data_IF_923117587579
#
_entry.id   IF_923117587579
#
_cell.length_a   1.000
_cell.length_b   1.000
_cell.length_c   1.000
_cell.angle_alpha   90.00
_cell.angle_beta   90.00
_cell.angle_gamma   90.00
#
_symmetry.space_group_name_H-M   'P 1'
#
loop_
_entity.id
_entity.type
_entity.pdbx_description
1 polymer ?
#
# COMPACT_ATOMS: atom_id res chain seq x y z
N UNK A 1 -6.14 8.63 6.39
CA UNK A 1 -4.69 8.39 5.24
C UNK A 1 -5.69 7.46 4.40
N UNK A 2 -5.12 7.19 3.50
CA UNK A 2 -5.97 6.38 2.49
C UNK A 2 -5.84 4.69 3.29
N UNK A 3 -4.70 4.85 3.45
CA UNK A 3 -4.65 3.34 4.16
C UNK A 3 -5.31 2.61 5.23
N UNK A 4 -6.08 3.90 5.70
CA UNK A 4 -7.68 3.37 6.95
C UNK A 4 -8.65 3.02 6.50
N UNK A 5 -8.79 3.90 5.22
CA UNK A 5 -10.07 3.89 4.17
C UNK A 5 -10.42 2.61 3.44
N UNK A 6 -8.88 1.74 3.39
CA UNK A 6 -9.17 0.54 2.25
C UNK A 6 -8.63 -1.11 3.79
N UNK A 7 -8.36 -0.36 4.88
CA UNK A 7 -8.39 -1.39 5.68
C UNK A 7 -9.67 -1.69 6.71
N UNK A 8 -10.54 -0.74 6.48
CA UNK A 8 -11.75 -0.67 7.09
C UNK A 8 -12.91 -0.42 5.77
N UNK A 9 -12.93 -1.31 4.58
CA UNK A 9 -13.32 -1.20 3.50
C UNK A 9 -14.54 -1.57 3.37
N UNK A 10 -14.92 -2.55 4.28
CA UNK A 10 -16.53 -3.24 4.43
C UNK A 10 -17.52 -1.78 5.08
N UNK A 11 -16.43 -0.43 6.09
CA UNK A 11 -17.52 0.24 6.31
C UNK A 11 -17.48 1.34 5.17
N UNK A 12 -17.01 1.46 4.29
CA UNK A 12 -17.33 2.28 2.88
C UNK A 12 -18.19 2.04 2.51
N UNK A 13 -19.83 2.87 2.04
CA UNK A 13 -20.89 2.93 1.52
C UNK A 13 -20.44 2.03 0.07
N UNK A 14 -21.39 0.91 -0.40
CA UNK A 14 -21.70 -0.09 -1.10
C UNK A 14 -21.07 0.91 -2.54
N UNK A 15 -22.32 1.43 -2.95
CA UNK A 15 -22.47 2.30 -3.89
C UNK A 15 -20.82 2.71 -4.64
N UNK A 16 -19.91 3.17 -3.77
CA UNK A 16 -18.56 3.52 -3.93
C UNK A 16 -17.24 2.79 -3.55
N UNK A 17 -17.77 1.57 -2.83
CA UNK A 17 -17.00 0.81 -2.10
C UNK A 17 -15.66 0.35 -3.64
N UNK A 18 -16.51 0.03 -4.22
CA UNK A 18 -15.16 -0.72 -5.93
C UNK A 18 -14.51 0.48 -6.55
N UNK A 19 -15.18 1.74 -6.03
CA UNK A 19 -13.96 2.65 -6.48
C UNK A 19 -13.05 3.21 -5.70
N UNK A 20 -13.59 2.85 -4.14
CA UNK A 20 -12.54 2.96 -3.60
C UNK A 20 -11.31 2.19 -3.36
N UNK A 21 -11.99 0.88 -3.42
CA UNK A 21 -10.88 -0.51 -3.38
C UNK A 21 -9.85 -0.21 -4.62
N UNK A 22 -10.71 0.20 -5.83
CA UNK A 22 -9.49 -0.09 -6.72
C UNK A 22 -9.02 0.91 -7.58
N UNK A 23 -9.17 2.20 -7.15
CA UNK A 23 -8.20 3.77 -7.28
C UNK A 23 -7.77 4.12 -5.65
N UNK A 24 -8.09 3.70 -4.58
CA UNK A 24 -7.53 3.97 -3.19
C UNK A 24 -6.36 2.96 -3.20
N UNK A 25 -6.88 1.56 -3.49
CA UNK A 25 -5.80 0.60 -3.61
C UNK A 25 -4.54 1.00 -4.69
N UNK A 26 -4.95 1.43 -5.31
CA UNK A 26 -3.93 1.85 -6.94
C UNK A 26 -3.09 2.79 -6.24
N UNK A 27 -3.74 4.03 -5.56
CA UNK A 27 -2.76 5.25 -5.15
C UNK A 27 -1.49 4.45 -3.92
N UNK A 28 -2.33 3.68 -2.81
CA UNK A 28 -1.94 3.07 -1.79
C UNK A 28 -0.67 2.51 -1.80
N UNK A 29 -0.76 1.53 -3.07
CA UNK A 29 0.29 0.60 -4.32
C UNK A 29 1.29 1.34 -4.06
N UNK A 30 1.17 2.29 -5.27
CA UNK A 30 2.17 3.31 -6.07
C UNK A 30 2.71 3.73 -4.84
N UNK A 31 2.28 4.67 -4.48
CA UNK A 31 3.10 5.42 -2.92
C UNK A 31 3.67 4.29 -2.45
N UNK A 32 3.78 3.29 -2.22
CA UNK A 32 4.50 2.08 -1.34
C UNK A 32 5.80 2.12 -2.12
N UNK A 33 5.48 1.74 -3.63
CA UNK A 33 6.34 1.08 -4.77
C UNK A 33 7.76 2.21 -4.84
N UNK A 34 6.97 3.68 -4.56
CA UNK A 34 8.33 4.42 -5.15
C UNK A 34 8.98 4.76 -3.73
N UNK A 35 7.79 4.31 -2.77
CA UNK A 35 9.06 4.66 -1.61
C UNK A 35 10.28 3.71 -1.60
N UNK A 36 9.76 2.59 -1.95
CA UNK A 36 10.47 1.37 -1.51
C UNK A 36 11.81 1.32 -2.93
N UNK A 37 11.35 1.74 -3.89
CA UNK A 37 12.82 1.79 -4.63
C UNK A 37 13.55 3.43 -4.87
N UNK A 38 14.63 3.17 -5.29
CA UNK A 38 15.79 4.44 -5.70
C UNK A 38 16.85 3.26 -6.57
N UNK A 39 17.62 4.16 -7.00
CA UNK A 39 18.97 3.64 -7.79
C UNK A 39 20.07 3.29 -6.19
N UNK A 40 20.65 2.34 -7.21
CA UNK A 40 21.75 1.86 -5.89
C UNK A 40 21.03 1.41 -4.54
N UNK A 41 19.65 0.74 -5.13
CA UNK A 41 18.78 -0.31 -4.00
C UNK A 41 19.23 -1.76 -4.45
N UNK A 42 18.91 -3.13 -3.94
CA UNK A 42 18.87 -4.39 -4.36
C UNK A 42 20.02 -5.03 -2.62
N UNK A 43 20.29 -5.73 -4.01
CA UNK A 43 21.08 -7.11 -2.40
C UNK A 43 20.15 -7.71 -1.26
N UNK A 44 20.19 -8.27 -0.06
CA UNK A 44 20.00 -8.70 0.65
C UNK A 44 19.26 -8.30 1.35
N UNK A 45 17.86 -8.48 2.08
CA UNK A 45 17.54 -7.39 3.52
C UNK A 45 18.72 -7.63 4.61
N UNK A 46 18.40 -6.45 5.16
CA UNK A 46 19.24 -6.92 6.52
C UNK A 46 18.77 -5.48 7.97
N UNK A 47 19.03 -5.80 9.08
CA UNK A 47 18.32 -5.67 10.12
C UNK A 47 16.97 -6.93 10.28
N UNK A 48 15.96 -6.14 11.13
CA UNK A 48 15.00 -7.38 11.68
C UNK A 48 14.00 -7.88 10.25
N UNK A 49 13.93 -6.69 9.47
CA UNK A 49 13.44 -7.74 7.98
C UNK A 49 14.03 -8.87 7.89
N UNK A 50 15.60 -8.96 7.80
CA UNK A 50 16.64 -10.15 7.64
C UNK A 50 16.11 -10.90 8.78
N UNK A 51 15.80 -10.76 9.94
CA UNK A 51 15.48 -12.17 10.48
C UNK A 51 14.17 -12.72 10.95
N UNK A 52 12.94 -11.72 10.53
CA UNK A 52 11.70 -12.05 10.32
C UNK A 52 11.31 -13.44 9.65
#
# INVERSE_FOLDING_TARGET
PVEKLLAQLSEVPEDIRTAVRNNGGGHANHTLFWSIMGPGGGGEPTGEVAEA
#
